data_IF_929685879289
#
_entry.id   IF_929685879289
#
_cell.length_a   1.000
_cell.length_b   1.000
_cell.length_c   1.000
_cell.angle_alpha   90.00
_cell.angle_beta   90.00
_cell.angle_gamma   90.00
#
_symmetry.space_group_name_H-M   'P 1'
#
loop_
_entity.id
_entity.type
_entity.pdbx_description
1 polymer ?
#
# COMPACT_ATOMS: atom_id res chain seq x y z
N UNK A 1 -13.05 -20.33 -17.20
CA UNK A 1 -12.50 -18.79 -17.49
C UNK A 1 -11.16 -18.48 -16.51
N UNK A 2 -10.63 -18.51 -16.67
CA UNK A 2 -9.72 -17.86 -15.58
C UNK A 2 -9.85 -16.24 -15.42
N UNK A 3 -9.95 -16.19 -14.09
CA UNK A 3 -9.97 -14.41 -14.03
C UNK A 3 -9.01 -13.22 -14.29
N UNK A 4 -8.89 -12.40 -15.16
CA UNK A 4 -7.73 -11.34 -15.89
C UNK A 4 -7.22 -10.81 -13.95
N UNK A 5 -6.20 -10.78 -14.25
CA UNK A 5 -5.34 -10.60 -13.04
C UNK A 5 -5.31 -8.78 -12.55
N UNK A 6 -5.19 -8.30 -11.63
CA UNK A 6 -4.96 -6.98 -11.60
C UNK A 6 -3.53 -6.40 -10.66
N UNK A 7 -4.04 -4.91 -10.31
CA UNK A 7 -2.60 -4.52 -10.29
C UNK A 7 -2.95 -3.93 -9.21
N UNK A 8 -2.35 -4.21 -7.84
CA UNK A 8 -2.05 -4.00 -6.78
C UNK A 8 -0.95 -3.00 -6.16
N UNK A 9 -0.95 -1.60 -6.14
CA UNK A 9 0.47 -0.55 -5.59
C UNK A 9 0.34 -0.88 -4.25
N UNK A 10 1.53 -1.69 -4.04
CA UNK A 10 1.86 -1.62 -2.61
C UNK A 10 2.86 -0.63 -2.23
N UNK A 11 2.56 0.19 -1.09
CA UNK A 11 3.05 1.60 -0.52
C UNK A 11 4.36 1.47 0.91
N UNK A 12 3.90 0.29 1.43
CA UNK A 12 4.62 0.15 2.70
C UNK A 12 5.57 -1.53 3.38
N UNK A 13 4.71 -1.60 3.94
CA UNK A 13 5.82 -3.58 4.02
C UNK A 13 5.59 -4.57 2.83
N UNK A 14 4.70 -4.20 2.21
CA UNK A 14 4.15 -5.10 1.20
C UNK A 14 5.50 -5.01 -0.29
N UNK A 15 6.62 -3.98 0.05
CA UNK A 15 7.86 -3.23 -0.64
C UNK A 15 8.73 -4.07 -0.59
N UNK A 16 8.76 -4.94 0.84
CA UNK A 16 10.04 -5.83 0.98
C UNK A 16 9.48 -7.75 0.79
N UNK A 17 10.63 -8.00 1.12
CA UNK A 17 10.27 -9.94 1.10
C UNK A 17 10.25 -9.86 2.33
N UNK A 18 10.89 -9.16 3.87
CA UNK A 18 10.56 -9.14 5.00
C UNK A 18 8.87 -9.12 4.97
N UNK A 19 8.46 -8.29 4.97
CA UNK A 19 7.16 -8.18 5.13
C UNK A 19 6.05 -8.82 4.43
N UNK A 20 6.38 -9.48 3.13
CA UNK A 20 5.66 -9.75 2.54
C UNK A 20 5.67 -11.16 3.28
N UNK A 21 6.71 -11.77 3.82
CA UNK A 21 6.96 -13.51 4.48
C UNK A 21 5.87 -13.72 5.64
N UNK A 22 5.25 -12.83 5.91
CA UNK A 22 3.66 -12.64 6.68
C UNK A 22 2.99 -13.14 5.88
N UNK A 23 2.44 -13.34 4.68
CA UNK A 23 1.50 -13.33 4.01
C UNK A 23 1.67 -14.86 3.16
N UNK A 24 3.21 -15.60 3.33
CA UNK A 24 3.20 -16.67 2.83
C UNK A 24 3.40 -15.98 1.19
N UNK A 25 3.55 -16.89 0.36
CA UNK A 25 4.03 -17.11 -1.01
C UNK A 25 2.60 -16.15 -1.75
N UNK A 26 2.69 -14.97 -2.78
CA UNK A 26 2.45 -14.26 -3.30
C UNK A 26 2.35 -14.55 -4.63
N UNK A 27 2.37 -15.28 -5.29
CA UNK A 27 2.71 -15.18 -6.74
C UNK A 27 2.33 -13.85 -7.58
N UNK A 28 3.56 -13.54 -8.30
CA UNK A 28 3.05 -12.42 -9.12
C UNK A 28 3.16 -12.84 -10.87
N UNK A 29 2.20 -12.01 -11.55
CA UNK A 29 2.57 -12.05 -12.99
C UNK A 29 3.53 -11.11 -13.32
N UNK A 30 3.60 -10.29 -12.76
CA UNK A 30 4.98 -8.86 -13.22
C UNK A 30 5.01 -8.38 -11.54
N UNK A 31 6.27 -7.40 -11.24
CA UNK A 31 6.14 -6.41 -10.42
C UNK A 31 7.17 -5.54 -10.90
N UNK A 32 7.21 -4.29 -10.51
CA UNK A 32 7.66 -2.94 -11.12
C UNK A 32 7.57 -1.88 -10.22
N UNK A 33 8.87 -0.94 -9.90
CA UNK A 33 9.10 0.12 -9.12
C UNK A 33 7.75 1.18 -9.92
N UNK A 34 7.09 1.34 -8.59
CA UNK A 34 6.17 2.91 -9.95
C UNK A 34 6.82 4.14 -8.83
N UNK A 35 6.29 5.24 -9.37
CA UNK A 35 6.11 6.92 -8.91
C UNK A 35 4.41 7.06 -8.65
N UNK A 36 4.11 7.25 -7.24
CA UNK A 36 3.05 8.01 -6.70
C UNK A 36 2.98 9.43 -6.96
N UNK A 37 1.93 9.82 -7.43
CA UNK A 37 1.42 11.16 -7.67
C UNK A 37 0.33 11.60 -6.74
N UNK A 38 -0.01 12.63 -6.28
CA UNK A 38 -0.88 13.58 -5.65
C UNK A 38 -1.13 12.85 -4.08
N UNK A 39 0.21 12.35 -3.42
CA UNK A 39 -0.13 11.26 -2.40
C UNK A 39 1.32 11.66 -1.26
N UNK A 40 0.61 11.75 -0.15
CA UNK A 40 1.89 11.26 0.95
C UNK A 40 1.72 10.46 1.80
N UNK A 41 2.75 9.95 2.49
CA UNK A 41 2.79 8.46 2.64
C UNK A 41 3.58 8.79 4.23
N UNK A 42 3.82 8.35 5.30
CA UNK A 42 3.55 8.14 6.98
C UNK A 42 2.99 6.96 7.81
N UNK A 43 2.88 7.34 9.03
CA UNK A 43 2.48 6.35 10.13
C UNK A 43 1.40 7.18 10.76
N UNK A 44 0.28 6.51 11.05
CA UNK A 44 -1.37 6.71 11.03
C UNK A 44 -2.19 6.21 11.14
N UNK A 45 -2.03 4.68 11.34
CA UNK A 45 -3.32 3.67 11.09
C UNK A 45 -2.19 2.81 12.78
N UNK A 46 -2.85 2.79 13.88
CA UNK A 46 -2.84 1.34 15.16
C UNK A 46 -3.00 0.20 13.85
N UNK A 47 -1.90 -0.73 14.22
CA UNK A 47 -1.85 -2.05 13.66
C UNK A 47 -3.34 -2.61 14.08
N UNK A 48 -3.35 -3.79 13.85
CA UNK A 48 -4.52 -4.86 14.56
C UNK A 48 -4.34 -5.46 15.55
N UNK A 49 -2.41 -5.61 15.97
CA UNK A 49 -2.37 -5.84 17.13
C UNK A 49 -2.15 -4.68 18.22
N UNK A 50 -2.49 -3.47 18.11
CA UNK A 50 -2.11 -2.33 18.88
C UNK A 50 -0.95 -2.19 18.80
N UNK A 51 0.47 -2.62 18.66
CA UNK A 51 1.95 -2.45 19.04
C UNK A 51 2.18 -1.48 18.11
N UNK A 52 1.90 -1.26 16.99
CA UNK A 52 2.82 -0.23 16.38
C UNK A 52 1.63 0.54 15.64
N UNK A 53 2.68 1.70 14.85
CA UNK A 53 1.77 2.42 13.63
C UNK A 53 1.87 2.25 12.72
N UNK A 54 1.16 1.69 12.18
CA UNK A 54 1.41 1.11 10.05
C UNK A 54 1.17 2.24 9.45
N UNK A 55 1.78 1.96 8.31
CA UNK A 55 1.65 2.85 6.98
C UNK A 55 0.84 3.27 6.66
N UNK A 56 -0.05 4.73 6.48
CA UNK A 56 -0.79 4.88 5.53
C UNK A 56 -0.51 5.83 4.20
N UNK A 57 -1.51 5.93 3.14
CA UNK A 57 -1.33 6.60 2.39
C UNK A 57 -2.50 7.96 2.14
N UNK A 58 -2.13 8.94 2.18
CA UNK A 58 -3.33 10.01 1.96
C UNK A 58 -2.99 11.01 0.62
N UNK A 59 -4.20 11.80 -0.07
CA UNK A 59 -3.87 12.31 -1.12
C UNK A 59 -3.45 13.58 -0.74
N UNK A 60 -3.22 14.53 -1.09
CA UNK A 60 -2.60 15.76 -1.01
C UNK A 60 -3.74 16.56 -1.37
N UNK A 61 -4.20 16.81 -2.71
CA UNK A 61 -5.67 17.04 -2.87
C UNK A 61 -6.54 16.56 -2.43
N UNK A 62 -7.61 16.49 -2.16
CA UNK A 62 -8.49 15.56 -1.78
C UNK A 62 -9.34 15.23 -2.99
N UNK A 63 -9.81 16.20 -3.94
CA UNK A 63 -10.34 16.12 -4.67
C UNK A 63 -9.77 15.83 -6.21
N UNK A 64 -8.54 15.28 -6.05
CA UNK A 64 -8.04 14.79 -7.24
C UNK A 64 -7.39 13.35 -6.83
N UNK A 65 -7.77 12.06 -7.76
CA UNK A 65 -7.01 11.12 -7.38
C UNK A 65 -5.60 11.01 -7.31
N UNK A 66 -5.61 9.68 -6.59
CA UNK A 66 -3.82 9.38 -6.82
C UNK A 66 -3.32 8.74 -7.92
N UNK A 67 -2.18 9.18 -8.54
CA UNK A 67 -1.60 8.77 -9.64
C UNK A 67 -0.46 7.65 -9.35
N UNK A 68 -0.32 6.76 -10.50
CA UNK A 68 0.61 6.22 -10.89
C UNK A 68 1.49 6.18 -11.66
N UNK A 69 2.67 6.46 -11.97
CA UNK A 69 3.58 6.24 -13.28
C UNK A 69 4.63 4.78 -13.25
N UNK A 70 4.54 4.22 -13.73
CA UNK A 70 5.94 3.39 -13.90
C UNK A 70 7.28 4.08 -14.20
N UNK A 71 8.02 3.26 -13.11
CA UNK A 71 9.38 4.07 -13.39
C UNK A 71 10.39 3.89 -14.71
N UNK A 72 10.62 5.04 -15.36
CA UNK A 72 11.24 4.68 -16.66
C UNK A 72 12.45 6.04 -16.14
N UNK A 73 13.20 5.55 -17.11
CA UNK A 73 14.38 6.13 -16.32
C UNK A 73 14.89 7.81 -17.18
N UNK A 74 13.57 8.64 -18.02
CA UNK A 74 13.72 9.65 -18.17
C UNK A 74 12.89 10.71 -17.62
N UNK A 75 12.21 10.28 -16.36
CA UNK A 75 11.16 11.66 -15.64
C UNK A 75 11.80 12.34 -14.46
N UNK A 76 11.17 13.26 -14.62
CA UNK A 76 11.79 14.44 -13.31
C UNK A 76 12.22 13.74 -11.78
N UNK A 77 12.83 13.30 -11.45
CA UNK A 77 13.06 12.78 -9.94
C UNK A 77 11.98 13.44 -9.10
N UNK A 78 12.05 14.66 -9.28
CA UNK A 78 11.28 15.58 -8.36
C UNK A 78 9.58 15.51 -7.47
N UNK A 79 9.04 14.56 -7.94
CA UNK A 79 7.71 15.13 -7.89
C UNK A 79 7.39 13.26 -7.37
N UNK A 80 6.58 13.16 -6.67
CA UNK A 80 6.06 11.81 -5.95
C UNK A 80 6.63 11.01 -5.48
N UNK A 81 6.50 10.15 -4.83
CA UNK A 81 6.90 9.05 -3.91
C UNK A 81 6.70 7.33 -4.25
N UNK A 82 7.77 6.26 -4.05
CA UNK A 82 8.46 5.75 -5.12
C UNK A 82 7.19 4.28 -3.98
N UNK A 83 6.87 3.71 -5.06
CA UNK A 83 6.36 2.05 -4.73
C UNK A 83 6.13 1.10 -5.31
N UNK A 84 5.33 0.04 -4.91
CA UNK A 84 5.86 -0.99 -6.25
C UNK A 84 4.33 -1.60 -6.53
N UNK A 85 4.20 -1.83 -7.96
CA UNK A 85 3.31 -2.17 -8.46
C UNK A 85 3.29 -3.75 -8.08
N UNK A 86 2.16 -5.00 -8.05
CA UNK A 86 2.25 -6.22 -8.28
C UNK A 86 1.21 -6.48 -8.83
N UNK A 87 1.24 -6.72 -10.06
CA UNK A 87 -0.25 -7.55 -11.02
C UNK A 87 -0.39 -9.38 -10.49
N UNK A 88 -1.29 -9.30 -9.67
CA UNK A 88 -1.62 -10.28 -8.96
C UNK A 88 -2.95 -11.06 -9.50
N UNK A 89 -3.54 -12.47 -9.02
CA UNK A 89 -4.38 -13.15 -9.41
C UNK A 89 -5.32 -12.23 -8.32
N UNK A 90 -7.35 -12.32 -8.16
CA UNK A 90 -7.92 -11.61 -7.83
C UNK A 90 -7.73 -12.02 -6.60
N UNK A 91 -7.57 -14.18 -6.11
CA UNK A 91 -7.40 -14.63 -4.50
C UNK A 91 -6.34 -14.11 -4.16
N UNK A 92 -5.40 -13.58 -4.52
CA UNK A 92 -4.05 -12.93 -4.29
C UNK A 92 -4.73 -11.74 -3.63
N UNK A 93 -4.88 -10.98 -4.49
CA UNK A 93 -5.39 -9.26 -4.37
C UNK A 93 -6.73 -9.77 -2.60
N UNK A 94 -7.61 -10.81 -3.05
CA UNK A 94 -8.18 -11.53 -1.77
C UNK A 94 -7.81 -11.36 -0.53
N UNK A 95 -6.21 -12.48 -0.51
CA UNK A 95 -5.99 -12.83 0.74
C UNK A 95 -5.14 -11.24 1.37
N UNK A 96 -4.73 -10.35 0.44
CA UNK A 96 -4.16 -9.15 0.74
C UNK A 96 -5.16 -8.47 1.22
N UNK A 97 -6.32 -8.36 0.71
CA UNK A 97 -7.18 -7.30 1.43
C UNK A 97 -7.68 -7.87 3.06
N UNK A 98 -7.82 -9.40 3.21
CA UNK A 98 -8.10 -10.06 4.59
C UNK A 98 -6.72 -9.78 5.63
N UNK A 99 -5.60 -9.64 5.05
CA UNK A 99 -4.24 -9.22 5.61
C UNK A 99 -4.36 -7.78 6.22
N UNK A 100 -5.15 -6.58 5.18
CA UNK A 100 -5.38 -5.52 5.52
C UNK A 100 -6.63 -5.15 6.44
N UNK A 101 -7.26 -5.91 6.48
CA UNK A 101 -8.43 -5.62 7.23
C UNK A 101 -9.79 -5.77 6.72
N UNK A 102 -9.58 -6.42 5.53
CA UNK A 102 -10.97 -6.04 4.69
C UNK A 102 -11.67 -7.43 4.71
N UNK A 103 -13.16 -7.62 4.33
CA UNK A 103 -14.01 -9.30 4.19
C UNK A 103 -13.66 -9.67 2.92
N UNK A 104 -13.13 -10.53 3.17
CA UNK A 104 -13.00 -11.60 1.85
C UNK A 104 -13.94 -11.48 0.54
N UNK A 105 -15.01 -12.00 1.52
CA UNK A 105 -16.66 -11.99 0.56
C UNK A 105 -17.03 -10.70 0.03
N UNK A 106 -16.95 -9.38 0.86
CA UNK A 106 -16.73 -8.12 0.33
C UNK A 106 -15.85 -8.35 -1.15
N UNK A 107 -14.95 -8.77 -1.18
CA UNK A 107 -13.71 -8.62 -2.80
C UNK A 107 -14.92 -9.42 -3.43
N UNK A 108 -15.24 -10.57 -2.98
CA UNK A 108 -15.95 -11.73 -3.81
C UNK A 108 -17.36 -10.72 -4.51
N UNK A 109 -17.96 -9.85 -3.91
CA UNK A 109 -19.21 -9.47 -3.80
C UNK A 109 -18.39 -9.03 -5.12
N UNK A 110 -17.63 -7.88 -4.52
CA UNK A 110 -17.23 -6.48 -5.63
C UNK A 110 -16.71 -7.30 -7.09
N UNK A 111 -16.25 -8.37 -7.21
CA UNK A 111 -15.45 -8.52 -8.36
C UNK A 111 -16.83 -9.69 -9.12
N UNK A 112 -17.80 -9.79 -8.52
CA UNK A 112 -19.37 -10.53 -8.77
C UNK A 112 -20.10 -9.13 -10.00
N UNK A 113 -19.90 -8.03 -9.03
CA UNK A 113 -20.77 -6.74 -9.18
C UNK A 113 -19.82 -6.23 -10.58
N UNK A 114 -18.58 -6.18 -10.63
CA UNK A 114 -17.96 -5.79 -11.79
C UNK A 114 -17.69 -6.92 -12.70
N UNK A 115 -17.86 -7.96 -12.57
CA UNK A 115 -18.29 -9.11 -13.63
C UNK A 115 -19.31 -8.64 -14.57
N UNK A 116 -20.49 -8.69 -13.52
CA UNK A 116 -22.03 -7.88 -14.38
C UNK A 116 -21.85 -7.17 -15.15
N UNK A 117 -20.98 -6.04 -14.67
CA UNK A 117 -20.81 -4.51 -15.44
C UNK A 117 -20.09 -4.35 -16.52
N UNK A 118 -19.44 -5.71 -16.30
CA UNK A 118 -18.58 -5.63 -18.10
C UNK A 118 -16.88 -5.59 -18.02
N UNK A 119 -16.16 -5.32 -16.32
CA UNK A 119 -15.37 -4.51 -15.68
C UNK A 119 -14.52 -5.37 -14.91
N UNK A 120 -13.29 -5.03 -15.18
CA UNK A 120 -12.52 -5.01 -14.06
C UNK A 120 -12.94 -5.16 -12.67
N UNK A 121 -12.42 -5.45 -11.67
CA UNK A 121 -12.73 -4.82 -10.18
C UNK A 121 -12.06 -3.19 -9.97
N UNK A 122 -10.82 -2.89 -10.95
CA UNK A 122 -10.14 -2.16 -10.46
C UNK A 122 -10.69 -0.97 -11.43
N UNK A 123 -10.85 -1.12 -12.52
CA UNK A 123 -12.57 -0.40 -13.46
C UNK A 123 -13.29 0.35 -12.34
N UNK A 124 -14.45 -1.14 -12.25
CA UNK A 124 -15.32 -0.75 -11.64
C UNK A 124 -15.53 0.01 -10.28
N UNK A 125 -14.38 0.35 -9.27
CA UNK A 125 -13.98 1.12 -8.63
C UNK A 125 -14.05 2.36 -8.85
N UNK A 126 -12.73 2.72 -10.33
CA UNK A 126 -12.19 4.00 -10.42
C UNK A 126 -13.86 4.31 -11.19
N UNK A 127 -14.72 3.80 -11.44
CA UNK A 127 -15.98 4.79 -12.40
C UNK A 127 -16.53 5.10 -11.35
N UNK A 128 -16.38 4.34 -9.63
CA UNK A 128 -17.41 4.58 -8.62
C UNK A 128 -16.86 5.71 -8.35
N UNK A 129 -15.26 5.78 -8.07
CA UNK A 129 -14.82 7.32 -7.51
C UNK A 129 -14.92 8.04 -8.79
N UNK A 130 -14.53 8.03 -9.93
CA UNK A 130 -15.31 9.29 -10.70
C UNK A 130 -16.40 9.95 -10.86
N UNK A 131 -17.52 8.82 -10.37
CA UNK A 131 -18.87 9.46 -10.20
C UNK A 131 -19.29 9.88 -8.93
N UNK A 132 -18.19 10.15 -7.83
CA UNK A 132 -18.33 10.23 -6.75
C UNK A 132 -17.09 11.36 -6.92
N UNK A 133 -16.86 12.39 -7.88
CA UNK A 133 -16.27 13.05 -8.04
C UNK A 133 -14.98 13.11 -7.50
N UNK A 134 -14.18 12.07 -7.19
CA UNK A 134 -13.04 12.24 -6.53
C UNK A 134 -13.58 12.43 -4.78
N UNK A 135 -14.12 12.72 -4.37
CA UNK A 135 -14.68 12.36 -2.85
C UNK A 135 -14.63 11.37 -2.33
N UNK A 136 -13.72 11.14 -1.69
CA UNK A 136 -13.32 9.86 -0.43
C UNK A 136 -15.06 9.29 0.62
N UNK A 137 -15.09 10.39 1.11
CA UNK A 137 -16.56 10.07 2.05
C UNK A 137 -17.69 9.36 1.39
N UNK A 138 -17.77 10.29 -0.14
CA UNK A 138 -19.16 9.75 -0.86
C UNK A 138 -18.50 8.11 -1.55
N UNK A 139 -17.42 8.03 -1.97
CA UNK A 139 -17.17 6.58 -2.70
C UNK A 139 -17.16 5.62 -1.61
N UNK A 140 -17.03 6.02 -0.52
CA UNK A 140 -16.62 4.96 1.03
C UNK A 140 -18.42 4.81 0.65
N UNK A 141 -19.02 5.73 0.76
CA UNK A 141 -20.78 5.17 1.20
C UNK A 141 -21.32 4.48 -0.27
N UNK A 142 -20.76 5.16 -1.28
CA UNK A 142 -21.41 4.24 -2.42
C UNK A 142 -21.23 2.77 -2.16
N UNK A 143 -19.16 2.65 -1.87
CA UNK A 143 -18.63 1.10 -1.88
C UNK A 143 -19.38 0.30 -0.86
N UNK A 144 -19.91 1.48 0.56
CA UNK A 144 -20.43 0.35 1.31
C UNK A 144 -21.98 -0.22 0.52
N UNK A 145 -22.59 0.89 -0.18
CA UNK A 145 -24.14 0.50 -0.78
C UNK A 145 -24.05 0.07 -1.59
N UNK A 146 -22.64 -0.89 -2.44
CA UNK A 146 -22.67 -2.21 -2.95
C UNK A 146 -21.88 -2.94 -2.68
N UNK A 147 -21.63 -3.34 -1.91
CA UNK A 147 -20.95 -4.70 -1.05
C UNK A 147 -21.27 -4.84 0.17
N UNK A 148 -22.33 -3.91 0.96
CA UNK A 148 -23.06 -3.99 2.18
C UNK A 148 -21.40 -4.61 3.44
N UNK A 149 -20.49 -3.72 3.66
CA UNK A 149 -19.40 -4.02 3.82
C UNK A 149 -18.31 -2.76 3.97
N UNK A 150 -17.99 -2.36 5.11
CA UNK A 150 -16.61 -1.36 4.74
C UNK A 150 -15.77 -1.87 6.19
N UNK A 151 -14.16 -1.49 6.12
CA UNK A 151 -13.32 -1.42 7.04
C UNK A 151 -13.28 -0.54 8.52
N UNK A 152 -12.76 -0.56 9.45
CA UNK A 152 -12.06 0.36 10.00
C UNK A 152 -10.63 0.48 9.65
N UNK A 153 -9.83 -0.32 9.39
CA UNK A 153 -8.64 -0.76 8.92
C UNK A 153 -8.13 0.01 7.77
N UNK A 154 -7.91 -0.54 6.67
CA UNK A 154 -7.99 -0.16 4.88
C UNK A 154 -9.37 -0.26 4.36
N UNK A 155 -9.70 0.63 3.31
CA UNK A 155 -10.54 0.03 2.19
C UNK A 155 -9.98 -0.07 0.93
N UNK A 156 -10.26 -0.71 0.30
CA UNK A 156 -9.54 -0.85 -1.44
C UNK A 156 -9.89 0.64 -2.20
N UNK A 157 -8.79 0.50 -3.15
CA UNK A 157 -9.33 2.34 -3.46
C UNK A 157 -8.79 2.12 -4.91
N UNK A 158 -9.13 2.44 -5.97
CA UNK A 158 -8.52 2.41 -6.88
C UNK A 158 -7.31 4.11 -7.66
N UNK A 159 -6.50 3.49 -7.96
CA UNK A 159 -5.20 4.24 -8.48
C UNK A 159 -5.08 4.92 -10.16
N UNK A 160 -5.11 5.92 -10.27
CA UNK A 160 -4.70 6.15 -12.06
C UNK A 160 -3.19 5.71 -12.73
N UNK A 161 -3.31 4.23 -13.26
CA UNK A 161 -1.80 3.75 -13.63
C UNK A 161 -2.19 4.08 -15.26
N UNK A 162 -0.99 5.30 -15.25
CA UNK A 162 -0.52 5.66 -16.38
C UNK A 162 -0.39 4.32 -17.89
N UNK A 163 -1.14 4.26 -18.63
CA UNK A 163 -0.87 3.71 -19.65
C UNK A 163 -1.67 2.71 -19.96
N UNK A 164 -2.56 2.03 -18.69
CA UNK A 164 -2.91 0.71 -18.39
C UNK A 164 -4.43 0.73 -17.72
N UNK A 165 -5.08 0.01 -17.59
CA UNK A 165 -6.26 -0.29 -16.39
C UNK A 165 -5.70 0.27 -15.22
N UNK A 166 -6.72 0.82 -14.34
CA UNK A 166 -6.46 1.37 -12.84
C UNK A 166 -5.89 0.39 -11.97
N UNK A 167 -4.95 0.72 -11.26
CA UNK A 167 -4.39 -0.49 -10.19
C UNK A 167 -5.14 0.00 -9.19
N UNK A 168 -4.93 -1.16 -7.99
CA UNK A 168 -5.46 -0.88 -6.43
C UNK A 168 -4.84 -0.89 -5.57
N UNK A 169 -5.02 0.07 -4.39
CA UNK A 169 -4.39 -0.04 -3.12
C UNK A 169 -5.11 0.07 -1.76
N UNK A 170 -5.16 0.21 -0.80
CA UNK A 170 -5.90 0.28 0.55
C UNK A 170 -5.50 1.70 1.04
N UNK A 171 -6.90 2.69 1.35
CA UNK A 171 -6.56 3.52 1.82
C UNK A 171 -7.19 3.54 3.29
N UNK A 172 -6.31 3.99 4.64
CA UNK A 172 -6.77 4.10 5.63
C UNK A 172 -8.21 5.50 6.33
N UNK A 173 -9.10 4.87 6.75
CA UNK A 173 -10.17 5.80 6.63
C UNK A 173 -10.03 6.98 7.93
N UNK A 174 -10.30 8.06 7.88
CA UNK A 174 -9.65 9.06 8.81
C UNK A 174 -11.05 9.69 8.92
N UNK A 175 -10.87 11.22 9.38
CA UNK A 175 -12.18 11.51 9.62
C UNK A 175 -13.28 12.01 8.65
N UNK A 176 -12.86 11.44 7.57
CA UNK A 176 -14.41 11.37 6.35
C UNK A 176 -14.95 10.52 6.47
N UNK A 177 -14.63 9.12 7.63
CA UNK A 177 -15.65 7.98 7.85
C UNK A 177 -14.79 6.97 6.58
N UNK A 178 -15.50 5.85 7.20
CA UNK A 178 -15.46 4.74 6.67
C UNK A 178 -16.85 4.22 5.22
N UNK A 179 -17.23 5.52 5.43
CA UNK A 179 -18.32 4.57 4.36
C UNK A 179 -19.69 4.17 5.22
N UNK A 180 -19.89 3.93 6.34
CA UNK A 180 -20.59 3.54 7.41
C UNK A 180 -20.84 4.30 8.62
N UNK A 181 -21.70 4.70 9.25
CA UNK A 181 -21.56 5.46 10.45
C UNK A 181 -21.99 4.49 12.01
N UNK A 182 -21.90 3.30 11.18
CA UNK A 182 -22.02 2.14 12.48
C UNK A 182 -20.22 1.62 12.69
N UNK A 183 -19.41 2.09 11.57
CA UNK A 183 -18.00 1.64 11.82
C UNK A 183 -17.29 2.94 12.09
N UNK A 184 -16.81 3.02 12.90
CA UNK A 184 -15.55 3.89 13.16
C UNK A 184 -14.17 3.64 13.15
N UNK A 185 -13.28 4.37 12.00
CA UNK A 185 -11.95 3.80 11.90
C UNK A 185 -11.15 3.96 13.38
N UNK A 186 -10.37 3.20 12.61
CA UNK A 186 -9.18 2.63 13.75
C UNK A 186 -8.59 4.19 14.43
N UNK A 187 -8.10 4.88 13.37
CA UNK A 187 -7.36 6.33 13.36
C UNK A 187 -8.45 7.15 14.19
N UNK A 188 -9.51 7.06 14.03
CA UNK A 188 -10.68 8.03 15.17
C UNK A 188 -10.83 7.55 16.61
N UNK A 189 -10.96 6.39 16.50
CA UNK A 189 -10.98 5.45 17.88
C UNK A 189 -9.79 5.43 18.69
N UNK A 190 -8.52 5.58 17.92
CA UNK A 190 -7.04 5.73 18.74
C UNK A 190 -6.90 7.10 18.65
N UNK A 191 -7.35 8.21 17.84
CA UNK A 191 -6.91 9.33 17.88
C UNK A 191 -5.67 9.86 17.28
N UNK A 192 -5.43 8.89 16.30
CA UNK A 192 -3.78 9.38 15.46
C UNK A 192 -4.78 9.23 14.17
N UNK A 193 -5.22 10.75 13.73
CA UNK A 193 -5.53 11.07 12.45
C UNK A 193 -4.75 11.74 11.65
N UNK A 194 -3.59 12.14 12.18
CA UNK A 194 -2.50 12.78 11.59
C UNK A 194 -1.61 11.88 10.52
N UNK A 195 -0.99 12.49 9.39
CA UNK A 195 0.17 11.37 8.69
C UNK A 195 1.63 11.65 9.10
N UNK A 196 1.65 10.76 10.30
CA UNK A 196 2.99 11.16 11.10
C UNK A 196 4.50 10.24 10.14
N UNK A 197 5.43 11.21 10.29
CA UNK A 197 6.92 11.31 9.93
C UNK A 197 7.35 9.85 10.61
N UNK A 198 8.63 8.93 10.49
CA UNK A 198 9.17 8.04 11.04
C UNK A 198 9.44 8.74 12.59
N UNK A 199 10.26 9.89 12.72
CA UNK A 199 10.37 10.24 14.36
C UNK A 199 9.27 10.29 15.02
N UNK A 200 7.80 11.27 14.19
CA UNK A 200 7.16 11.58 15.52
C UNK A 200 6.21 9.83 15.69
N UNK A 201 6.35 9.06 14.73
CA UNK A 201 5.97 7.50 15.11
C UNK A 201 6.60 6.90 16.17
N UNK A 202 7.99 7.03 16.30
CA UNK A 202 9.07 6.63 16.90
C UNK A 202 8.75 7.11 18.45
N UNK A 203 8.51 8.24 18.44
CA UNK A 203 8.24 9.21 20.02
C UNK A 203 6.85 8.75 20.48
N UNK A 204 5.75 8.40 19.43
CA UNK A 204 4.61 7.80 20.37
C UNK A 204 4.63 6.61 20.43
N UNK A 205 5.45 5.69 19.42
CA UNK A 205 5.33 3.58 20.18
C UNK A 205 6.92 3.33 19.68
N UNK A 206 7.77 3.97 21.06
CA UNK A 206 9.47 3.58 20.80
C UNK A 206 9.69 2.37 21.29
N UNK A 207 8.60 1.28 20.48
CA UNK A 207 9.36 0.33 21.18
C UNK A 207 10.10 -0.86 20.12
N UNK A 208 10.02 -2.10 20.10
CA UNK A 208 10.48 -3.31 19.03
C UNK A 208 10.02 -3.38 17.66
N UNK A 209 8.53 -3.46 17.71
CA UNK A 209 7.40 -3.32 16.54
C UNK A 209 7.57 -2.72 16.12
N UNK A 210 7.17 -1.51 16.67
CA UNK A 210 7.96 -0.05 15.55
C UNK A 210 9.07 0.02 14.88
N UNK A 211 9.92 -0.45 15.29
CA UNK A 211 11.12 -0.81 15.09
C UNK A 211 11.25 -2.14 13.92
N UNK A 212 10.72 -2.68 14.27
CA UNK A 212 11.26 -3.88 13.19
C UNK A 212 9.92 -3.42 11.62
N UNK A 213 9.05 -2.54 11.87
CA UNK A 213 8.00 -2.16 11.10
C UNK A 213 8.87 -1.49 10.23
N UNK A 214 9.00 -0.16 10.79
CA UNK A 214 10.05 0.04 10.26
C UNK A 214 11.26 -0.30 9.05
N UNK A 215 11.86 -1.15 9.83
CA UNK A 215 12.86 -2.32 9.21
C UNK A 215 12.28 -2.99 7.70
N UNK A 216 10.88 -3.64 7.80
CA UNK A 216 10.57 -3.93 7.20
C UNK A 216 10.01 -3.39 5.91
N UNK A 217 9.65 -1.83 6.21
CA UNK A 217 9.29 -0.99 5.11
C UNK A 217 10.78 -0.34 3.88
N UNK A 218 11.68 -0.05 5.42
CA UNK A 218 13.10 0.27 4.34
C UNK A 218 13.92 -0.69 4.13
N UNK A 219 13.46 -2.00 4.17
CA UNK A 219 14.28 -3.13 3.24
C UNK A 219 13.84 -2.86 1.18
N UNK A 220 12.79 -2.18 1.34
CA UNK A 220 12.02 -1.87 -0.46
C UNK A 220 13.68 -1.19 -0.87
N UNK A 221 14.31 -0.13 -0.20
CA UNK A 221 15.31 0.05 -0.96
C UNK A 221 16.25 -1.09 -1.47
N UNK A 222 16.50 -1.74 -0.84
CA UNK A 222 17.20 -2.73 -1.24
C UNK A 222 17.15 -3.36 -3.16
N UNK A 223 15.27 -2.63 -2.83
CA UNK A 223 15.19 -3.45 -5.08
C UNK A 223 15.26 -1.92 -5.33
N UNK A 224 15.74 -0.57 -4.96
CA UNK A 224 15.59 0.60 -5.63
C UNK A 224 14.30 1.29 -5.30
N UNK A 225 13.87 1.38 -4.49
CA UNK A 225 12.31 1.88 -4.21
C UNK A 225 12.85 3.06 -2.93
N UNK A 226 12.71 3.88 -3.29
CA UNK A 226 13.07 5.00 -2.03
C UNK A 226 11.90 5.24 -1.19
N UNK A 227 12.38 5.36 -0.02
CA UNK A 227 11.44 5.63 1.32
C UNK A 227 12.51 7.03 1.68
N UNK A 228 12.71 8.11 0.66
CA UNK A 228 13.63 9.07 1.76
C UNK A 228 12.56 9.96 1.92
N UNK A 229 10.80 10.14 1.56
CA UNK A 229 9.93 10.76 2.13
C UNK A 229 9.58 9.83 3.37
N UNK A 230 9.59 8.87 3.99
CA UNK A 230 9.77 8.45 4.94
C UNK A 230 10.87 8.41 6.45
N UNK A 231 12.03 8.48 5.52
CA UNK A 231 13.13 8.65 6.45
C UNK A 231 13.90 10.29 6.68
N UNK A 232 13.12 11.07 5.42
CA UNK A 232 13.29 12.58 6.39
C UNK A 232 13.22 12.96 7.80
N UNK A 233 14.06 13.49 7.77
CA UNK A 233 14.26 14.20 9.23
C UNK A 233 14.67 13.21 10.05
N UNK A 234 15.16 11.69 10.09
CA UNK A 234 15.82 10.66 10.77
C UNK A 234 16.64 11.12 11.31
N UNK A 235 17.92 11.90 10.57
CA UNK A 235 19.08 12.56 11.39
C UNK A 235 19.29 13.68 12.28
N UNK A 236 17.68 13.88 12.41
CA UNK A 236 17.28 14.43 14.39
C UNK A 236 17.25 13.55 15.86
N UNK A 237 17.36 11.94 15.22
CA UNK A 237 17.29 11.34 16.18
C UNK A 237 18.32 10.02 15.99
N UNK A 238 19.31 10.12 16.27
CA UNK A 238 20.67 9.16 15.84
C UNK A 238 20.54 8.31 16.82
N UNK A 239 20.01 7.63 18.22
CA UNK A 239 19.77 6.51 18.64
C UNK A 239 18.81 5.64 18.02
N UNK A 240 17.75 6.31 17.06
CA UNK A 240 17.15 5.36 15.91
C UNK A 240 17.20 5.30 14.94
N UNK A 241 18.73 5.96 14.28
CA UNK A 241 18.98 5.85 13.54
C UNK A 241 19.54 4.53 13.60
N UNK A 242 20.38 4.74 14.52
CA UNK A 242 22.18 3.34 14.75
C UNK A 242 21.15 1.90 14.89
N UNK A 243 19.67 2.06 15.68
CA UNK A 243 18.79 0.56 16.12
C UNK A 243 18.35 0.75 14.81
N UNK A 244 18.12 1.05 13.74
CA UNK A 244 17.39 1.00 12.81
C UNK A 244 18.53 0.44 11.58
N UNK A 245 19.52 1.04 11.57
CA UNK A 245 20.79 0.29 10.64
C UNK A 245 21.29 -1.22 11.32
N UNK A 246 21.43 -1.09 12.58
CA UNK A 246 21.83 -2.20 13.40
C UNK A 246 20.39 -3.49 12.88
N UNK A 247 19.37 -3.12 12.68
CA UNK A 247 18.07 -4.15 12.83
C UNK A 247 18.00 -4.36 11.04
N UNK A 248 18.26 -3.52 10.22
CA UNK A 248 18.22 -3.60 8.32
C UNK A 248 19.70 -4.54 8.04
N UNK A 249 20.87 -4.28 8.43
CA UNK A 249 22.16 -4.97 8.32
C UNK A 249 22.07 -6.68 8.48
N UNK A 250 21.16 -7.29 9.66
CA UNK A 250 20.78 -8.14 9.80
C UNK A 250 19.75 -8.96 8.82
N UNK A 251 19.07 -8.08 8.11
CA UNK A 251 18.06 -8.97 7.25
C UNK A 251 18.57 -8.26 5.98
N UNK A 252 18.79 -6.94 5.42
CA UNK A 252 19.50 -7.00 4.28
C UNK A 252 20.52 -7.73 2.87
N UNK A 253 20.89 -8.99 3.70
CA UNK A 253 21.70 -9.82 2.70
C UNK A 253 20.89 -10.86 2.35
N UNK A 254 19.64 -11.02 3.01
CA UNK A 254 18.56 -12.13 2.93
C UNK A 254 17.65 -11.62 1.86
N UNK A 255 17.40 -10.45 1.45
CA UNK A 255 16.36 -9.55 1.35
C UNK A 255 15.90 -9.87 -0.27
N UNK A 256 16.97 -10.13 -0.91
CA UNK A 256 16.64 -10.41 -2.38
C UNK A 256 16.22 -11.99 -2.44
N UNK A 257 16.97 -12.28 -2.11
CA UNK A 257 16.46 -13.83 -2.23
C UNK A 257 14.58 -14.19 -1.67
N UNK A 258 14.57 -13.27 -0.20
CA UNK A 258 13.04 -13.66 0.63
C UNK A 258 12.29 -12.79 -0.19
N UNK A 259 12.60 -11.72 -1.06
CA UNK A 259 11.16 -10.95 -1.98
C UNK A 259 11.01 -11.86 -3.11
N UNK A 260 12.22 -12.10 -4.28
CA UNK A 260 11.81 -13.09 -5.25
C UNK A 260 11.12 -14.28 -4.55
N UNK A 261 11.33 -15.15 -3.75
CA UNK A 261 10.68 -16.37 -2.92
C UNK A 261 8.88 -15.87 -2.46
N UNK A 262 9.14 -14.78 -2.05
CA UNK A 262 7.74 -14.48 -1.67
C UNK A 262 6.93 -14.12 -2.60
N UNK A 263 7.40 -13.24 -3.96
CA UNK A 263 6.79 -13.05 -5.06
C UNK A 263 6.76 -14.46 -6.34
N UNK A 264 7.14 -15.64 -6.08
CA UNK A 264 7.71 -16.34 -6.65
C UNK A 264 8.33 -15.98 -8.09
N UNK A 265 9.02 -14.66 -8.32
CA UNK A 265 9.58 -14.19 -9.43
C UNK A 265 11.17 -15.04 -9.44
N UNK A 266 11.54 -15.32 -10.65
CA UNK A 266 12.56 -15.73 -11.77
C UNK A 266 13.61 -14.46 -11.24
N UNK A 267 15.18 -14.87 -11.25
CA UNK A 267 16.17 -14.45 -11.43
C UNK A 267 15.71 -13.18 -12.44
N UNK A 268 15.76 -13.57 -13.58
CA UNK A 268 15.70 -12.95 -14.80
C UNK A 268 14.61 -12.06 -14.65
N UNK A 269 13.36 -12.06 -13.95
CA UNK A 269 12.08 -11.24 -13.63
C UNK A 269 12.60 -10.44 -12.91
N UNK A 270 13.06 -10.71 -12.13
CA UNK A 270 13.64 -9.49 -11.11
C UNK A 270 14.43 -8.58 -11.21
N UNK A 271 16.18 -9.29 -12.47
CA UNK A 271 16.33 -8.35 -12.74
C UNK A 271 16.05 -6.97 -13.82
N UNK A 272 15.20 -7.67 -14.62
CA UNK A 272 14.86 -6.58 -15.55
C UNK A 272 13.90 -5.81 -14.91
N UNK A 273 12.93 -6.22 -13.78
CA UNK A 273 12.27 -5.27 -13.50
C UNK A 273 12.58 -4.45 -12.29
N UNK A 274 14.20 -4.61 -11.84
CA UNK A 274 14.36 -3.62 -10.57
C UNK A 274 16.19 -3.57 -10.62
N UNK A 275 16.72 -4.11 -11.65
CA UNK A 275 18.54 -3.52 -12.37
C UNK A 275 18.97 -3.11 -12.93
N UNK A 276 17.63 -2.27 -14.06
CA UNK A 276 17.45 -1.37 -14.97
C UNK A 276 17.91 -0.01 -14.66
N UNK A 277 18.13 0.69 -13.23
CA UNK A 277 17.74 1.54 -12.88
C UNK A 277 19.71 1.91 -12.53
N UNK A 278 20.30 1.58 -12.18
CA UNK A 278 21.21 1.98 -11.83
C UNK A 278 23.09 2.30 -13.33
#
# INVERSE_FOLDING_TARGET
MARPPLTLIAYGSLMSGFGLAHLGTLPVVAARPVRLHNCRRGFGKVSQYGDRLAMILEPVRANEPIGASYVDESRDERDGIDALALTISLDDFTRVAVREGYLADAIQTLAARARAAGQSVAEYLWQQLVANHFDRARYRRALFAAVEYTSPHYIPHPVALTGTEPALTFLAPGLEGSGSDGVTPVRVATGVTDCLSAVEAWRRKPNASQLDYFAMCLLAEVHHISLADVTNGLDAEPVLIERLRERLDRERGNEHARFRTALCLSEAAYTNAFTQAA
#
